data_IF_462827286198
#
_entry.id   IF_462827286198
#
_cell.length_a   1.000
_cell.length_b   1.000
_cell.length_c   1.000
_cell.angle_alpha   90.00
_cell.angle_beta   90.00
_cell.angle_gamma   90.00
#
_symmetry.space_group_name_H-M   'P 1'
#
loop_
_entity.id
_entity.type
_entity.pdbx_description
1 polymer ?
#
# COMPACT_ATOMS: atom_id res chain seq x y z
N UNK A 1 -21.84 -14.64 3.88
CA UNK A 1 -22.28 -14.59 2.80
C UNK A 1 -21.66 -13.59 2.15
N UNK A 2 -22.79 -12.34 2.40
CA UNK A 2 -22.97 -11.30 2.02
C UNK A 2 -21.63 -10.77 2.36
N UNK A 3 -21.36 -10.31 3.90
CA UNK A 3 -19.90 -10.31 4.15
C UNK A 3 -18.59 -10.41 3.20
N UNK A 4 -18.37 -11.12 3.20
CA UNK A 4 -17.32 -12.25 2.33
C UNK A 4 -17.10 -11.61 0.80
N UNK A 5 -18.67 -11.08 0.07
CA UNK A 5 -18.64 -10.71 -1.23
C UNK A 5 -18.11 -9.25 -1.55
N UNK A 6 -18.65 -8.43 0.05
CA UNK A 6 -18.12 -7.01 0.17
C UNK A 6 -16.52 -7.09 0.14
N UNK A 7 -16.19 -8.28 1.29
CA UNK A 7 -14.53 -8.02 1.21
C UNK A 7 -13.84 -8.09 -0.15
N UNK A 8 -14.50 -9.41 -0.74
CA UNK A 8 -14.34 -9.66 -1.91
C UNK A 8 -13.96 -8.50 -3.24
N UNK A 9 -15.29 -7.66 -2.60
CA UNK A 9 -15.31 -6.77 -4.20
C UNK A 9 -14.27 -5.28 -3.61
N UNK A 10 -14.32 -4.92 -2.28
CA UNK A 10 -13.08 -3.88 -1.73
C UNK A 10 -12.02 -4.73 -2.30
N UNK A 11 -11.37 -6.08 -2.11
CA UNK A 11 -10.34 -6.65 -2.92
C UNK A 11 -10.08 -6.19 -4.53
N UNK A 12 -11.48 -6.55 -5.04
CA UNK A 12 -11.31 -5.94 -6.26
C UNK A 12 -11.04 -4.75 -6.85
N UNK A 13 -11.73 -3.77 -6.10
CA UNK A 13 -11.60 -2.27 -6.60
C UNK A 13 -10.60 -2.38 -5.74
N UNK A 14 -9.77 -2.13 -4.92
CA UNK A 14 -8.45 -2.39 -4.50
C UNK A 14 -7.35 -2.44 -5.54
N UNK A 15 -7.36 -3.72 -6.03
CA UNK A 15 -6.43 -4.30 -7.05
C UNK A 15 -6.37 -2.84 -8.62
N UNK A 16 -7.62 -2.69 -8.82
CA UNK A 16 -8.29 -1.64 -9.75
C UNK A 16 -7.55 -0.45 -9.51
N UNK A 17 -7.78 0.28 -8.56
CA UNK A 17 -7.30 1.41 -7.91
C UNK A 17 -5.63 1.40 -8.05
N UNK A 18 -4.71 0.41 -8.51
CA UNK A 18 -3.38 0.36 -7.73
C UNK A 18 -2.88 1.28 -6.17
N UNK A 19 -3.50 1.05 -5.50
CA UNK A 19 -3.41 1.70 -4.44
C UNK A 19 -3.93 0.74 -3.15
N UNK A 20 -2.96 -0.23 -2.14
CA UNK A 20 -2.91 -0.54 -1.88
C UNK A 20 -4.05 -0.97 -0.68
N UNK A 21 -4.03 -1.12 0.45
CA UNK A 21 -5.12 -1.65 1.49
C UNK A 21 -5.71 -1.03 2.47
N UNK A 22 -6.07 0.83 1.62
CA UNK A 22 -7.14 1.49 2.18
C UNK A 22 -8.75 1.26 1.84
N UNK A 23 -8.87 0.40 1.22
CA UNK A 23 -10.24 0.22 1.04
C UNK A 23 -10.61 -1.34 1.30
N UNK A 24 -9.57 -2.26 1.31
CA UNK A 24 -9.61 -3.57 1.76
C UNK A 24 -9.78 -3.32 3.43
N UNK A 25 -9.48 -2.59 3.78
CA UNK A 25 -8.99 -2.49 5.77
C UNK A 25 -10.54 -2.04 6.25
N UNK A 26 -11.23 -0.98 6.20
CA UNK A 26 -12.39 -0.39 6.47
C UNK A 26 -13.71 -1.51 5.92
N UNK A 27 -13.49 -2.31 5.21
CA UNK A 27 -14.29 -3.70 4.69
C UNK A 27 -14.44 -4.72 5.77
N UNK A 28 -13.22 -4.74 5.56
CA UNK A 28 -12.73 -6.06 6.85
C UNK A 28 -13.47 -5.77 8.33
N UNK A 29 -13.01 -4.29 8.50
CA UNK A 29 -13.26 -3.67 9.97
C UNK A 29 -14.98 -3.89 10.27
N UNK A 30 -15.72 -3.59 8.77
CA UNK A 30 -17.07 -3.47 8.81
C UNK A 30 -17.65 -4.77 8.82
N UNK A 31 -16.70 -5.86 8.86
CA UNK A 31 -17.34 -7.32 9.39
C UNK A 31 -17.01 -8.10 11.01
N UNK A 32 -17.01 -6.85 11.95
CA UNK A 32 -16.81 -6.91 12.85
C UNK A 32 -15.41 -7.77 13.52
N UNK A 33 -14.54 -7.80 12.67
CA UNK A 33 -12.96 -8.03 12.42
C UNK A 33 -12.06 -6.82 13.57
N UNK A 34 -11.18 -7.29 14.56
CA UNK A 34 -10.86 -6.44 15.12
C UNK A 34 -9.85 -5.77 14.00
N UNK A 35 -9.86 -4.06 13.92
CA UNK A 35 -8.78 -3.25 13.20
C UNK A 35 -7.15 -3.67 12.53
N UNK A 36 -7.09 -4.55 14.08
CA UNK A 36 -5.34 -5.26 14.02
C UNK A 36 -5.75 -6.60 13.16
N UNK A 37 -6.55 -7.28 13.36
CA UNK A 37 -6.97 -8.61 12.20
C UNK A 37 -6.82 -7.91 11.36
N UNK A 38 -7.89 -7.36 11.06
CA UNK A 38 -8.14 -6.96 9.73
C UNK A 38 -7.36 -5.83 9.11
N UNK A 39 -5.63 -5.35 9.14
CA UNK A 39 -4.54 -4.88 8.59
C UNK A 39 -4.04 -5.79 8.31
N UNK A 40 -3.93 -7.01 9.20
CA UNK A 40 -2.51 -8.29 8.96
C UNK A 40 -3.51 -9.28 7.57
N UNK A 41 -4.43 -9.28 7.77
CA UNK A 41 -5.64 -10.15 7.04
C UNK A 41 -5.37 -8.93 5.74
N UNK A 42 -5.24 -7.83 5.59
CA UNK A 42 -5.92 -7.00 4.09
C UNK A 42 -4.40 -7.14 3.20
N UNK A 43 -3.37 -7.04 4.39
CA UNK A 43 -1.97 -7.03 4.12
C UNK A 43 -1.48 -8.63 3.21
N UNK A 44 -2.00 -9.71 3.78
CA UNK A 44 -1.49 -11.40 3.41
C UNK A 44 -2.34 -11.55 2.28
N UNK A 45 -3.48 -10.64 2.16
CA UNK A 45 -4.75 -11.13 0.40
C UNK A 45 -4.38 -10.01 -0.42
N UNK A 46 -3.59 -9.28 -0.24
CA UNK A 46 -3.19 -8.23 -1.28
C UNK A 46 -1.65 -8.67 -1.50
N UNK A 47 -0.83 -9.26 -0.89
CA UNK A 47 0.93 -9.38 -1.56
C UNK A 47 0.79 -10.10 -2.27
N UNK A 48 -0.02 -11.15 -2.80
CA UNK A 48 0.19 -11.95 -4.01
C UNK A 48 -0.04 -10.98 -4.76
N UNK A 49 -1.04 -9.64 -5.33
CA UNK A 49 -1.32 -8.45 -6.17
C UNK A 49 0.60 -8.01 -6.52
N UNK A 50 0.65 -7.59 -5.11
CA UNK A 50 2.13 -6.96 -5.24
C UNK A 50 3.16 -7.78 -5.62
N UNK A 51 3.49 -9.04 -5.51
CA UNK A 51 4.28 -10.05 -6.56
C UNK A 51 3.80 -9.47 -8.00
N UNK A 52 2.49 -9.78 -8.74
CA UNK A 52 2.40 -9.54 -9.76
C UNK A 52 2.71 -8.50 -10.22
N UNK A 53 2.40 -7.18 -9.90
CA UNK A 53 2.85 -5.51 -9.71
C UNK A 53 4.11 -5.71 -10.41
N UNK A 54 5.29 -6.01 -9.07
CA UNK A 54 6.96 -6.00 -9.05
C UNK A 54 7.19 -6.97 -10.49
N UNK A 55 6.71 -8.02 -10.61
CA UNK A 55 6.58 -8.63 -11.87
C UNK A 55 6.66 -8.00 -13.15
N UNK A 56 5.35 -7.19 -13.49
CA UNK A 56 5.54 -6.50 -14.39
C UNK A 56 6.59 -5.19 -14.63
N UNK A 57 6.61 -4.51 -13.58
CA UNK A 57 7.71 -3.77 -14.19
C UNK A 57 9.34 -3.86 -13.76
N UNK A 58 9.58 -5.33 -13.50
CA UNK A 58 11.08 -6.14 -14.09
C UNK A 58 11.56 -5.28 -14.74
N UNK A 59 11.08 -4.85 -16.03
CA UNK A 59 12.06 -4.53 -17.10
C UNK A 59 12.53 -2.80 -17.02
N UNK A 60 11.72 -2.20 -15.98
CA UNK A 60 12.36 -1.06 -15.79
C UNK A 60 12.97 -0.92 -14.84
N UNK A 61 13.53 -2.10 -14.03
CA UNK A 61 14.66 -2.35 -12.99
C UNK A 61 16.03 -2.31 -13.40
N UNK A 62 16.12 -2.87 -14.95
CA UNK A 62 17.21 -3.25 -15.46
C UNK A 62 18.17 -2.01 -15.23
N UNK A 63 19.77 -1.98 -15.00
CA UNK A 63 20.25 -1.29 -15.13
C UNK A 63 20.54 -0.69 -13.56
N UNK A 64 19.39 -0.72 -12.82
CA UNK A 64 19.21 -0.08 -11.34
C UNK A 64 19.38 -0.91 -10.08
N UNK A 65 20.52 -2.07 -10.29
CA UNK A 65 20.88 -3.23 -9.33
C UNK A 65 21.73 -2.45 -7.77
N UNK A 66 21.74 -1.38 -8.36
CA UNK A 66 22.59 -0.58 -6.61
C UNK A 66 21.26 0.23 -5.69
N UNK A 67 20.16 0.29 -6.77
CA UNK A 67 19.40 1.25 -5.64
C UNK A 67 18.40 -0.30 -5.52
N UNK A 68 18.04 -1.00 -6.41
CA UNK A 68 17.40 -2.14 -6.00
C UNK A 68 18.02 -3.04 -5.04
N UNK A 69 18.98 -3.03 -4.75
CA UNK A 69 20.06 -3.83 -3.49
C UNK A 69 19.53 -2.67 -2.30
N UNK A 70 20.05 -1.37 -2.19
CA UNK A 70 19.69 -0.20 -1.67
C UNK A 70 18.46 -0.15 -1.11
N UNK A 71 17.08 -0.12 -1.30
CA UNK A 71 16.16 -0.60 -1.28
C UNK A 71 15.57 -1.77 -0.41
N UNK A 72 16.22 -2.73 -1.05
CA UNK A 72 15.73 -4.30 -0.19
C UNK A 72 16.18 -4.14 1.13
N UNK A 73 17.31 -3.90 1.82
CA UNK A 73 17.74 -4.21 3.29
C UNK A 73 17.01 -3.23 3.92
N UNK A 74 16.68 -1.77 3.89
CA UNK A 74 15.82 -0.52 4.79
C UNK A 74 14.46 -1.32 4.91
N UNK A 75 13.98 -1.88 3.66
CA UNK A 75 12.52 -2.33 3.39
C UNK A 75 12.18 -3.27 3.92
N UNK A 76 13.19 -4.47 4.22
CA UNK A 76 13.09 -5.48 4.74
C UNK A 76 13.29 -5.39 6.74
N UNK A 77 14.53 -4.49 6.96
CA UNK A 77 14.38 -4.29 8.40
C UNK A 77 13.53 -3.41 8.82
N UNK A 78 13.20 -2.33 8.04
CA UNK A 78 12.28 -1.09 8.48
C UNK A 78 10.58 -1.77 8.65
N UNK A 79 10.20 -3.26 7.05
CA UNK A 79 9.24 -3.03 7.29
C UNK A 79 8.96 -4.58 8.30
N UNK A 80 10.23 -5.61 9.14
CA UNK A 80 9.91 -6.17 9.63
C UNK A 80 9.99 -5.69 11.18
N UNK A 81 10.32 -4.15 11.51
CA UNK A 81 10.31 -3.43 12.91
C UNK A 81 9.04 -2.94 12.79
N UNK A 82 8.18 -2.97 11.60
CA UNK A 82 7.06 -2.60 11.52
C UNK A 82 6.04 -3.65 11.94
N UNK A 83 6.28 -4.20 11.51
CA UNK A 83 5.59 -5.68 11.69
C UNK A 83 5.55 -6.19 12.53
N UNK A 84 6.68 -5.99 13.52
CA UNK A 84 6.91 -6.40 14.99
C UNK A 84 6.10 -5.39 15.71
N UNK A 85 6.50 -3.84 15.85
CA UNK A 85 5.58 -2.91 16.36
C UNK A 85 3.94 -3.26 16.17
N UNK A 86 3.59 -3.80 15.66
CA UNK A 86 2.44 -4.15 15.13
C UNK A 86 1.75 -5.71 16.29
N UNK A 87 2.49 -6.19 15.97
CA UNK A 87 2.19 -7.28 16.75
C UNK A 87 2.60 -6.88 18.38
N UNK A 88 3.52 -6.38 18.70
CA UNK A 88 3.39 -5.69 20.01
C UNK A 88 2.49 -4.73 20.35
N UNK A 89 1.83 -4.37 19.69
CA UNK A 89 0.43 -3.33 19.86
C UNK A 89 -0.36 -3.46 20.49
N UNK A 90 -1.33 -3.11 21.89
CA UNK A 90 -1.98 -3.56 22.45
C UNK A 90 -3.40 -3.09 21.55
N UNK A 91 -3.87 -3.85 21.44
CA UNK A 91 -5.29 -3.84 20.25
C UNK A 91 -6.12 -2.18 20.63
N UNK A 92 -6.57 -2.15 21.87
CA UNK A 92 -7.33 -1.11 22.02
C UNK A 92 -5.87 0.48 21.66
N UNK A 93 -4.95 0.17 21.65
CA UNK A 93 -3.89 1.36 20.98
C UNK A 93 -3.98 1.53 19.74
N UNK A 94 -3.92 0.34 19.47
CA UNK A 94 -4.14 0.51 17.68
C UNK A 94 -5.62 1.45 16.80
N UNK A 95 -7.07 0.32 17.87
CA UNK A 95 -8.63 1.18 17.40
C UNK A 95 -8.46 2.55 17.48
N UNK A 96 -7.61 3.53 18.66
CA UNK A 96 -6.78 4.80 19.00
C UNK A 96 -6.57 4.91 17.42
N UNK A 97 -5.46 4.52 16.90
CA UNK A 97 -4.46 4.94 16.22
C UNK A 97 -5.21 4.92 14.54
N UNK A 98 -5.88 4.23 14.25
CA UNK A 98 -6.15 3.56 12.91
C UNK A 98 -6.72 4.66 12.37
N UNK A 99 -8.25 5.52 12.98
CA UNK A 99 -8.48 6.42 11.96
C UNK A 99 -7.62 7.50 11.54
N UNK A 100 -6.79 8.08 12.46
CA UNK A 100 -5.93 8.76 11.92
C UNK A 100 -5.25 7.98 10.90
N UNK A 101 -4.26 7.09 10.75
CA UNK A 101 -3.68 6.28 9.83
C UNK A 101 -4.35 6.32 8.33
N UNK A 102 -5.94 5.55 8.68
CA UNK A 102 -6.77 5.55 7.31
C UNK A 102 -6.81 7.14 6.73
N UNK A 103 -6.87 8.48 7.51
CA UNK A 103 -7.01 9.50 7.23
C UNK A 103 -5.70 9.51 6.45
N UNK A 104 -4.74 9.41 7.24
CA UNK A 104 -3.49 10.15 6.80
C UNK A 104 -2.80 9.53 5.22
N UNK A 105 -3.82 8.08 4.98
CA UNK A 105 -3.65 7.71 3.86
C UNK A 105 -4.29 7.94 2.82
N UNK A 106 -5.58 8.40 3.09
CA UNK A 106 -6.78 9.27 2.52
C UNK A 106 -6.42 10.38 1.76
N UNK A 107 -5.68 11.19 2.58
CA UNK A 107 -5.01 12.01 1.94
C UNK A 107 -3.89 12.36 1.26
N UNK A 108 -2.83 11.46 1.85
CA UNK A 108 -1.79 10.88 0.66
C UNK A 108 -2.44 10.35 -0.79
N UNK A 109 -3.52 9.94 -1.40
CA UNK A 109 -3.76 9.63 -1.86
C UNK A 109 -4.83 10.29 -2.89
N UNK A 110 -5.30 10.87 -1.92
CA UNK A 110 -5.96 12.52 -2.59
C UNK A 110 -4.24 13.92 -2.99
N UNK A 111 -3.61 13.69 -2.43
CA UNK A 111 -2.48 14.54 -3.11
C UNK A 111 -1.54 13.86 -4.33
N UNK A 112 -1.26 12.57 -4.03
CA UNK A 112 -1.20 11.79 -5.21
C UNK A 112 -1.34 12.19 -6.70
N UNK A 113 -2.83 12.40 -6.65
CA UNK A 113 -2.89 12.99 -8.60
C UNK A 113 -2.25 13.98 -8.69
N UNK A 114 -2.31 15.13 -8.05
CA UNK A 114 -1.32 16.56 -8.51
C UNK A 114 0.50 16.50 -8.10
N UNK A 115 0.94 15.61 -7.15
CA UNK A 115 1.73 15.74 -6.84
C UNK A 115 2.38 14.68 -8.09
N UNK A 116 2.49 13.72 -8.57
CA UNK A 116 2.56 12.40 -9.47
C UNK A 116 2.31 13.92 -10.88
N UNK A 117 0.78 14.87 -10.91
CA UNK A 117 1.34 15.11 -12.00
C UNK A 117 2.48 16.47 -12.26
N UNK A 118 2.86 17.09 -11.15
CA UNK A 118 3.63 18.21 -10.61
C UNK A 118 5.13 17.38 -11.10
N UNK A 119 5.43 15.92 -10.82
CA UNK A 119 6.58 15.49 -10.86
C UNK A 119 6.36 14.63 -12.56
N UNK A 120 5.28 14.16 -13.21
CA UNK A 120 5.21 14.28 -14.65
C UNK A 120 5.76 14.96 -15.48
N UNK A 121 5.27 16.74 -15.06
CA UNK A 121 5.30 17.99 -15.60
C UNK A 121 6.70 18.30 -16.16
N UNK A 122 7.64 17.88 -14.80
CA UNK A 122 8.75 18.07 -14.48
C UNK A 122 9.75 16.91 -15.77
N UNK A 123 8.99 16.05 -16.11
CA UNK A 123 9.34 14.38 -17.13
C UNK A 123 9.43 14.48 -18.40
N UNK A 124 8.33 15.40 -18.66
CA UNK A 124 8.04 15.57 -20.20
C UNK A 124 8.69 16.35 -21.04
N UNK A 125 9.66 16.74 -20.62
CA UNK A 125 11.27 17.05 -21.21
C UNK A 125 12.40 15.94 -21.14
N UNK A 126 12.52 15.26 -20.08
CA UNK A 126 13.58 14.66 -20.11
C UNK A 126 13.98 13.46 -20.72
N UNK A 127 14.00 13.04 -22.06
CA UNK A 127 14.31 11.64 -23.07
C UNK A 127 15.67 11.13 -21.88
N UNK A 128 14.98 10.05 -21.47
CA UNK A 128 16.33 8.73 -21.32
C UNK A 128 17.37 8.97 -19.94
N UNK A 129 17.68 8.21 -18.88
CA UNK A 129 18.31 7.64 -18.32
C UNK A 129 19.77 8.83 -17.74
N UNK A 130 19.29 10.25 -17.06
CA UNK A 130 19.73 10.90 -15.44
C UNK A 130 19.81 10.09 -14.58
N UNK A 131 20.08 8.21 -14.88
CA UNK A 131 20.18 7.95 -13.08
C UNK A 131 21.16 8.91 -12.42
N UNK A 132 21.06 9.60 -11.08
CA UNK A 132 22.07 9.65 -10.24
C UNK A 132 23.26 8.46 -10.27
N UNK A 133 24.07 8.72 -10.87
CA UNK A 133 25.32 7.49 -10.40
C UNK A 133 26.07 7.60 -9.29
N UNK A 134 25.08 8.55 -8.23
CA UNK A 134 25.42 8.77 -7.08
C UNK A 134 25.02 7.12 -6.04
N UNK A 135 25.61 6.55 -5.54
CA UNK A 135 24.99 5.63 -4.34
C UNK A 135 24.39 6.16 -3.65
N UNK A 136 23.43 5.36 -2.90
CA UNK A 136 22.28 5.76 -2.13
C UNK A 136 22.48 6.49 -0.78
N UNK A 137 22.38 7.85 -0.92
CA UNK A 137 22.77 8.60 0.60
C UNK A 137 22.17 8.06 1.50
N UNK A 138 23.30 8.01 2.79
CA UNK A 138 22.25 7.66 3.79
C UNK A 138 21.41 8.25 4.21
N UNK A 139 20.86 9.52 3.89
CA UNK A 139 19.78 10.04 4.41
C UNK A 139 18.45 9.30 3.63
N UNK A 140 18.44 8.67 1.77
CA UNK A 140 18.14 7.81 1.01
C UNK A 140 17.48 6.66 2.19
N UNK A 141 18.48 6.00 2.70
CA UNK A 141 18.18 4.43 3.68
C UNK A 141 17.77 5.08 4.36
N UNK A 142 17.74 6.10 5.47
CA UNK A 142 16.99 6.58 6.50
C UNK A 142 15.65 7.07 6.12
N UNK A 143 15.33 7.71 5.13
CA UNK A 143 14.25 8.05 4.64
C UNK A 143 13.11 6.59 4.36
N UNK A 144 14.00 5.96 3.75
CA UNK A 144 13.30 4.15 2.97
C UNK A 144 12.83 3.45 4.05
N UNK A 145 14.11 3.56 4.67
CA UNK A 145 13.44 2.84 6.29
C UNK A 145 12.40 3.52 7.11
N UNK A 146 12.37 4.60 7.26
CA UNK A 146 10.74 4.95 7.87
C UNK A 146 9.57 4.42 7.14
N UNK A 147 9.70 5.00 6.20
CA UNK A 147 8.34 4.31 5.25
C UNK A 147 7.79 3.04 5.06
N UNK A 148 9.13 2.19 5.77
CA UNK A 148 9.05 0.70 5.66
C UNK A 148 8.70 0.51 7.09
N UNK A 149 9.28 1.04 7.66
CA UNK A 149 8.51 1.08 9.36
C UNK A 149 6.69 1.46 9.10
N UNK A 150 6.63 2.21 8.66
CA UNK A 150 5.45 2.76 8.27
C UNK A 150 4.65 1.67 7.67
N UNK A 151 5.29 0.73 6.64
CA UNK A 151 4.43 0.15 5.67
C UNK A 151 4.78 -1.32 6.29
N UNK A 152 5.23 -1.73 7.56
CA UNK A 152 5.36 -2.45 7.88
C UNK A 152 4.19 -2.73 9.03
N UNK A 153 4.00 -1.65 9.51
CA UNK A 153 3.11 -1.33 10.57
C UNK A 153 1.43 -1.08 9.98
N UNK A 154 1.08 -0.07 9.13
CA UNK A 154 -0.24 -0.29 8.22
C UNK A 154 -0.33 -0.52 6.97
N UNK A 155 0.83 -0.52 6.54
CA UNK A 155 0.98 -0.71 4.55
C UNK A 155 0.06 0.24 3.76
N UNK A 156 -0.99 0.62 4.18
CA UNK A 156 -1.54 1.62 3.10
C UNK A 156 -1.14 2.92 3.07
N UNK A 157 -1.06 3.53 2.02
CA UNK A 157 -0.75 4.26 1.08
C UNK A 157 0.80 4.56 1.09
N UNK A 158 1.40 3.09 1.80
CA UNK A 158 3.19 3.71 1.25
C UNK A 158 3.60 3.84 0.41
N UNK A 159 3.08 3.39 -1.14
CA UNK A 159 3.57 3.27 -2.18
C UNK A 159 3.62 5.19 -2.30
N UNK A 160 2.50 6.14 -2.29
CA UNK A 160 2.82 7.40 -2.20
C UNK A 160 3.78 7.78 -1.07
N UNK A 161 3.92 7.17 -0.08
CA UNK A 161 5.28 8.04 0.78
C UNK A 161 6.59 7.44 0.00
N UNK A 162 6.14 6.57 -0.73
CA UNK A 162 7.94 5.87 -1.38
C UNK A 162 7.67 6.64 -2.61
N UNK A 163 7.04 7.12 -3.85
CA UNK A 163 6.75 7.97 -4.51
C UNK A 163 7.45 9.48 -4.15
N UNK A 164 6.74 10.15 -3.03
CA UNK A 164 7.20 11.34 -2.14
C UNK A 164 8.74 11.66 -2.21
N UNK A 165 9.33 10.27 -1.12
CA UNK A 165 10.73 10.00 -1.27
C UNK A 165 11.62 10.07 -2.30
N UNK A 166 11.26 9.43 -3.21
CA UNK A 166 11.83 8.97 -4.60
C UNK A 166 11.80 10.31 -5.42
N UNK A 167 10.46 11.06 -5.11
CA UNK A 167 10.54 12.72 -5.95
C UNK A 167 11.32 13.73 -5.58
N UNK A 168 11.69 13.91 -3.39
CA UNK A 168 12.22 14.86 -3.16
C UNK A 168 13.64 14.41 -3.20
N UNK A 169 14.23 13.41 -3.65
CA UNK A 169 15.50 13.01 -3.63
C UNK A 169 15.86 13.30 -5.13
N UNK A 170 15.35 13.61 -5.99
CA UNK A 170 15.24 14.17 -7.09
C UNK A 170 15.45 12.92 -8.43
N UNK A 171 14.80 11.94 -7.85
CA UNK A 171 14.72 11.34 -9.17
C UNK A 171 13.30 11.30 -9.91
N UNK A 172 13.55 11.56 -11.88
CA UNK A 172 12.26 12.16 -12.27
C UNK A 172 11.63 11.14 -13.25
N UNK A 173 12.98 9.70 -13.54
CA UNK A 173 12.07 8.79 -14.54
C UNK A 173 11.05 7.74 -13.35
N UNK A 174 9.57 8.06 -13.75
CA UNK A 174 8.58 7.70 -13.24
C UNK A 174 8.49 6.00 -13.52
N UNK A 175 8.84 5.66 -14.18
CA UNK A 175 9.24 4.41 -14.67
C UNK A 175 9.65 3.70 -13.29
N UNK A 176 11.16 3.94 -13.27
CA UNK A 176 12.12 3.41 -12.41
C UNK A 176 11.67 3.38 -10.83
N UNK A 177 10.68 5.03 -11.04
CA UNK A 177 11.25 5.20 -9.46
C UNK A 177 9.14 4.29 -8.76
N UNK A 178 8.34 4.06 -10.03
CA UNK A 178 7.23 3.21 -9.85
C UNK A 178 7.60 1.34 -9.42
N UNK A 179 9.02 1.44 -10.68
CA UNK A 179 9.85 -0.11 -10.11
C UNK A 179 10.25 -0.35 -8.91
N UNK A 180 10.88 1.10 -8.29
CA UNK A 180 11.62 1.05 -6.89
C UNK A 180 10.61 0.47 -5.82
N UNK A 181 9.22 1.39 -6.15
CA UNK A 181 8.16 1.62 -5.75
C UNK A 181 7.63 0.24 -5.25
N UNK A 182 7.50 -0.70 -6.55
CA UNK A 182 6.64 -2.06 -6.47
C UNK A 182 7.32 -3.03 -5.63
N UNK A 183 9.12 -2.96 -6.09
CA UNK A 183 10.27 -3.85 -5.07
C UNK A 183 10.36 -3.07 -3.75
N UNK A 184 10.39 -2.24 -3.59
CA UNK A 184 10.22 -1.72 -1.56
C UNK A 184 8.87 -2.49 -1.39
N UNK A 185 8.13 -1.95 -2.35
CA UNK A 185 6.59 -2.43 -0.98
C UNK A 185 6.29 -4.35 -1.23
N UNK A 186 6.96 -4.74 -2.04
CA UNK A 186 7.06 -6.27 -2.03
C UNK A 186 8.27 -6.40 -1.05
N UNK A 187 9.22 -6.16 -0.60
CA UNK A 187 10.53 -6.59 0.46
C UNK A 187 9.41 -6.24 1.81
N UNK A 188 8.83 -5.08 1.74
CA UNK A 188 8.19 -4.97 3.42
C UNK A 188 7.03 -5.74 3.24
N UNK A 189 5.97 -5.86 2.53
CA UNK A 189 5.09 -6.81 2.81
C UNK A 189 5.58 -8.06 2.78
N UNK A 190 6.42 -8.50 2.22
CA UNK A 190 6.85 -10.03 2.36
C UNK A 190 7.52 -10.61 4.07
N UNK A 191 8.19 -9.50 4.49
CA UNK A 191 8.29 -9.51 5.46
C UNK A 191 7.05 -9.64 6.42
N UNK A 192 6.31 -8.14 6.27
CA UNK A 192 5.24 -8.48 7.38
C UNK A 192 4.39 -9.02 7.20
N UNK A 193 4.13 -10.15 6.15
CA UNK A 193 2.91 -11.04 5.99
C UNK A 193 3.57 -12.17 6.36
N UNK A 194 4.65 -12.32 6.46
CA UNK A 194 5.65 -13.76 7.18
C UNK A 194 5.48 -13.64 8.41
N UNK A 195 5.21 -12.35 9.15
CA UNK A 195 5.44 -12.33 10.79
C UNK A 195 3.72 -12.35 10.62
N UNK A 196 2.78 -11.51 10.30
CA UNK A 196 1.58 -11.50 10.70
C UNK A 196 1.07 -13.24 10.58
N UNK A 197 1.10 -14.02 9.61
CA UNK A 197 1.13 -15.27 9.29
C UNK A 197 1.35 -16.45 10.84
N UNK A 198 3.22 -15.92 11.03
CA UNK A 198 3.71 -16.54 12.12
C UNK A 198 3.28 -16.37 12.97
N UNK A 199 2.36 -14.85 13.28
CA UNK A 199 1.57 -13.99 14.60
C UNK A 199 1.01 -15.20 15.06
N UNK A 200 -0.04 -15.62 13.89
CA UNK A 200 -1.86 -16.38 13.94
C UNK A 200 -2.80 -15.33 14.28
N UNK A 201 -2.06 -13.82 13.95
CA UNK A 201 -3.41 -12.60 13.53
C UNK A 201 -4.25 -12.95 12.45
N UNK A 202 -3.90 -13.51 11.27
CA UNK A 202 -4.69 -13.46 9.86
C UNK A 202 -5.88 -14.46 9.93
N UNK A 203 -7.38 -13.79 9.78
CA UNK A 203 -8.22 -14.66 9.31
C UNK A 203 -8.33 -14.84 8.02
N UNK A 204 -7.76 -16.10 7.41
CA UNK A 204 -7.49 -16.75 6.63
C UNK A 204 -8.94 -16.85 5.62
N UNK A 205 -9.89 -17.81 6.16
CA UNK A 205 -10.89 -17.53 5.29
C UNK A 205 -11.53 -15.72 4.32
N UNK A 206 -11.49 -14.68 5.54
CA UNK A 206 -11.35 -13.55 4.78
C UNK A 206 -9.99 -12.82 3.73
N UNK A 207 -8.57 -13.48 4.03
CA UNK A 207 -7.76 -13.57 3.46
C UNK A 207 -7.79 -13.84 1.78
N UNK A 208 -8.15 -15.19 1.97
CA UNK A 208 -8.16 -15.79 0.59
C UNK A 208 -9.23 -15.66 -0.43
N UNK A 209 -10.73 -15.34 0.27
CA UNK A 209 -12.08 -14.76 -0.13
C UNK A 209 -11.75 -13.24 -1.25
N UNK A 210 -10.83 -12.78 -0.08
CA UNK A 210 -9.90 -11.62 -1.11
C UNK A 210 -9.23 -11.46 -1.97
N UNK A 211 -8.67 -12.58 -2.08
CA UNK A 211 -7.16 -12.87 -2.48
C UNK A 211 -7.80 -12.82 -3.95
N UNK A 212 -8.59 -14.23 -4.15
CA UNK A 212 -9.53 -14.46 -5.20
C UNK A 212 -10.36 -13.36 -5.35
N UNK A 213 -11.25 -12.58 -5.04
CA UNK A 213 -11.93 -11.58 -5.38
C UNK A 213 -11.17 -10.12 -5.89
N UNK A 214 -9.76 -10.02 -5.77
CA UNK A 214 -9.23 -9.30 -5.72
C UNK A 214 -8.16 -9.34 -6.85
N UNK A 215 -8.08 -10.89 -7.49
CA UNK A 215 -7.47 -11.19 -8.63
C UNK A 215 -8.50 -11.02 -9.68
N UNK A 216 -10.23 -12.00 -9.44
CA UNK A 216 -10.90 -11.82 -10.78
C UNK A 216 -11.51 -10.90 -10.97
N UNK A 217 -11.75 -9.83 -9.94
CA UNK A 217 -11.87 -8.38 -10.28
C UNK A 217 -11.22 -7.33 -10.80
N UNK A 218 -9.92 -8.02 -10.40
CA UNK A 218 -8.48 -7.02 -10.77
C UNK A 218 -8.78 -7.20 -12.84
N UNK A 219 -8.68 -8.61 -12.93
CA UNK A 219 -9.01 -8.42 -14.23
C UNK A 219 -9.84 -8.47 -14.80
N UNK A 220 -11.25 -8.40 -14.88
CA UNK A 220 -12.32 -7.84 -14.98
C UNK A 220 -12.67 -6.76 -15.17
N UNK A 221 -11.92 -6.29 -13.79
CA UNK A 221 -12.16 -4.83 -13.40
C UNK A 221 -10.78 -3.48 -14.07
N UNK A 222 -10.00 -4.13 -14.04
CA UNK A 222 -9.01 -3.19 -15.37
C UNK A 222 -9.88 -2.83 -16.67
N UNK A 223 -10.83 -3.34 -17.27
CA UNK A 223 -11.27 -3.11 -18.46
C UNK A 223 -12.37 -1.95 -18.21
N UNK A 224 -12.73 -2.36 -17.24
CA UNK A 224 -13.92 -0.74 -17.16
C UNK A 224 -13.30 0.14 -16.51
N UNK A 225 -12.33 0.11 -15.51
CA UNK A 225 -11.57 1.28 -15.26
C UNK A 225 -10.77 2.40 -16.40
N UNK A 226 -10.45 1.65 -17.55
CA UNK A 226 -9.98 2.36 -18.95
C UNK A 226 -11.16 3.21 -19.18
N UNK A 227 -12.58 2.58 -19.03
CA UNK A 227 -13.86 3.30 -19.42
C UNK A 227 -14.01 4.59 -18.17
N UNK A 228 -13.87 4.33 -17.31
CA UNK A 228 -14.58 5.27 -16.26
C UNK A 228 -13.32 6.31 -16.02
N UNK A 229 -12.30 6.56 -16.56
CA UNK A 229 -11.27 7.33 -16.18
C UNK A 229 -10.58 7.40 -14.97
N UNK A 230 -8.96 7.62 -14.63
CA UNK A 230 -8.52 7.47 -13.29
C UNK A 230 -9.15 8.49 -12.74
N UNK A 231 -9.10 9.62 -12.74
CA UNK A 231 -10.51 10.54 -12.17
C UNK A 231 -11.15 9.86 -11.18
N UNK A 232 -12.19 8.92 -12.29
CA UNK A 232 -13.22 8.71 -11.25
C UNK A 232 -12.85 7.53 -10.57
N UNK A 233 -12.13 6.74 -10.39
CA UNK A 233 -11.14 6.25 -9.81
C UNK A 233 -10.80 6.04 -8.61
N UNK A 234 -10.30 7.83 -8.90
CA UNK A 234 -9.44 8.65 -7.58
C UNK A 234 -10.90 8.44 -6.58
N UNK A 235 -11.66 9.57 -7.33
CA UNK A 235 -13.05 9.44 -6.39
C UNK A 235 -13.69 8.87 -5.45
N UNK A 236 -14.12 7.60 -6.09
CA UNK A 236 -14.25 6.43 -5.18
C UNK A 236 -13.94 6.02 -4.52
N UNK A 237 -11.90 5.92 -4.48
CA UNK A 237 -11.77 5.69 -3.23
C UNK A 237 -11.10 6.80 -2.07
N UNK A 238 -11.35 8.12 -2.18
CA UNK A 238 -11.82 9.36 -1.42
C UNK A 238 -13.04 9.16 -0.48
N UNK A 239 -14.11 8.57 -1.53
CA UNK A 239 -15.38 8.62 -0.87
C UNK A 239 -15.58 7.89 0.16
N UNK A 240 -15.19 6.03 -0.40
CA UNK A 240 -15.17 5.09 0.73
C UNK A 240 -13.90 5.42 1.48
N UNK A 241 -12.94 5.75 1.52
CA UNK A 241 -11.96 6.15 2.98
C UNK A 241 -12.75 7.29 3.70
N UNK A 242 -13.33 8.41 3.28
CA UNK A 242 -13.98 9.31 4.07
C UNK A 242 -14.91 8.76 5.01
N UNK A 243 -15.81 8.01 3.89
CA UNK A 243 -16.79 7.20 4.73
C UNK A 243 -16.45 6.21 5.50
N UNK A 244 -15.65 5.23 5.46
CA UNK A 244 -15.09 4.75 6.31
C UNK A 244 -14.35 5.28 7.47
N UNK A 245 -13.44 6.56 7.63
CA UNK A 245 -12.88 7.29 8.35
C UNK A 245 -14.20 7.83 9.80
N UNK A 246 -15.39 8.73 9.07
CA UNK A 246 -16.47 8.48 9.46
C UNK A 246 -17.30 7.54 10.61
N UNK A 247 -17.47 6.37 9.69
CA UNK A 247 -17.79 5.39 10.43
C UNK A 247 -17.16 4.81 11.44
N UNK A 248 -15.60 4.96 11.53
CA UNK A 248 -14.75 4.40 12.34
C UNK A 248 -14.96 5.19 13.75
N UNK A 249 -15.13 6.57 13.34
CA UNK A 249 -15.23 7.70 14.46
C UNK A 249 -16.31 7.23 15.06
N UNK A 250 -17.65 7.48 14.35
CA UNK A 250 -19.00 7.03 15.15
C UNK A 250 -19.38 5.86 15.73
N UNK A 251 -18.23 4.85 15.53
CA UNK A 251 -18.21 3.78 16.42
C UNK A 251 -17.07 3.79 17.40
N UNK A 252 -17.95 4.35 18.45
CA UNK A 252 -16.90 4.61 19.32
C UNK A 252 -16.51 3.34 20.26
N UNK A 253 -15.30 2.57 20.66
CA UNK A 253 -14.72 1.73 21.30
C UNK A 253 -15.52 1.97 22.97
N UNK A 254 -16.57 1.47 22.81
CA UNK A 254 -17.53 0.78 24.13
C UNK A 254 -19.11 0.72 23.96
N UNK A 255 -19.25 -0.86 23.93
CA UNK A 255 -20.62 -1.38 23.73
C UNK A 255 -20.83 -2.82 23.71
N UNK A 256 -20.53 -3.80 24.77
CA UNK A 256 -20.33 -5.26 24.58
C UNK A 256 -19.49 -5.82 24.39
#
# INVERSE_FOLDING_TARGET
>A
MLALVAAAAAGAVNAIAGGGTLLTFPAIVGLGVTPLVANATSSVALWPGSLGSMWGYRHELTGARHWVIGFAAPSLVGGGLGAWLLLHTPPAAFDRIVPFLVLGATVLFLVQGPLLRRLRGQSAGASARTMPDTRPRWSFVAAQFLVAVYGGYFGAGIGILMLAVLGFMGLTNIHLMNGLKNWGALCINAVAVTMFAGGGIVHWPIALTMAVGGMLGGYAGSRLAQRVGQAGVRHAIVAIGLTAFVWLLLRRPGGG
#
